data_IF_731760281994
#
_entry.id   IF_731760281994
#
_cell.length_a   1.000
_cell.length_b   1.000
_cell.length_c   1.000
_cell.angle_alpha   90.00
_cell.angle_beta   90.00
_cell.angle_gamma   90.00
#
_symmetry.space_group_name_H-M   'P 1'
#
loop_
_entity.id
_entity.type
_entity.pdbx_description
1 polymer ?
#
# COMPACT_ATOMS: atom_id res chain seq x y z
N UNK A 1 2.74 -35.36 26.25
CA UNK A 1 2.08 -36.24 25.15
C UNK A 1 0.60 -35.52 25.21
N UNK A 2 0.25 -35.62 23.73
CA UNK A 2 -0.84 -34.69 23.44
C UNK A 2 -2.16 -35.22 23.96
N UNK A 3 -3.28 -35.05 24.67
CA UNK A 3 -3.96 -35.11 24.84
C UNK A 3 -5.41 -35.99 23.94
N UNK A 4 -5.42 -37.05 24.65
CA UNK A 4 -6.26 -37.04 23.41
C UNK A 4 -8.28 -37.17 22.84
N UNK A 5 -8.38 -35.55 24.10
CA UNK A 5 -9.60 -35.22 23.75
C UNK A 5 -8.93 -34.30 22.35
N UNK A 6 -10.11 -34.17 20.87
CA UNK A 6 -10.00 -33.19 20.27
C UNK A 6 -10.24 -31.84 20.61
N UNK A 7 -9.35 -30.68 19.99
CA UNK A 7 -9.21 -29.27 20.21
C UNK A 7 -10.06 -28.76 20.19
N UNK A 8 -10.49 -28.86 18.98
CA UNK A 8 -12.11 -28.30 18.13
C UNK A 8 -12.92 -28.53 19.02
N UNK A 9 -14.09 -27.93 18.88
CA UNK A 9 -15.29 -28.07 19.94
C UNK A 9 -16.29 -29.46 18.22
N UNK A 10 -16.34 -28.98 17.02
CA UNK A 10 -16.62 -30.12 16.16
C UNK A 10 -15.96 -31.61 16.15
N UNK A 11 -14.61 -31.51 16.20
CA UNK A 11 -13.78 -32.74 16.53
C UNK A 11 -14.62 -33.34 17.58
N UNK A 12 -14.04 -32.73 18.98
CA UNK A 12 -14.91 -33.81 20.28
C UNK A 12 -16.10 -33.67 20.37
N UNK A 13 -17.10 -32.85 19.50
CA UNK A 13 -18.29 -33.89 19.19
C UNK A 13 -18.46 -35.24 18.77
N UNK A 14 -17.54 -35.28 17.67
CA UNK A 14 -18.09 -36.29 16.43
C UNK A 14 -16.92 -37.51 17.37
N UNK A 15 -16.03 -36.92 18.04
CA UNK A 15 -14.90 -38.03 18.75
C UNK A 15 -15.84 -38.82 20.42
N UNK A 16 -16.65 -38.03 21.05
CA UNK A 16 -17.94 -38.40 21.69
C UNK A 16 -18.92 -38.92 21.65
N UNK A 17 -19.59 -38.59 20.28
CA UNK A 17 -20.41 -39.36 20.15
C UNK A 17 -19.99 -40.64 19.30
N UNK A 18 -18.98 -41.29 19.43
CA UNK A 18 -18.20 -42.71 18.26
C UNK A 18 -17.67 -43.18 19.77
N UNK A 19 -17.29 -42.38 20.59
CA UNK A 19 -16.77 -42.77 22.11
C UNK A 19 -18.08 -43.58 22.80
N UNK A 20 -18.95 -42.94 22.95
CA UNK A 20 -20.90 -43.34 23.64
C UNK A 20 -21.10 -44.74 23.10
N UNK A 21 -21.04 -44.55 21.83
CA UNK A 21 -21.70 -45.33 20.78
C UNK A 21 -21.03 -46.41 21.10
N UNK A 22 -19.44 -47.12 21.38
CA UNK A 22 -18.95 -47.64 21.21
C UNK A 22 -18.92 -48.48 23.04
N UNK A 23 -18.57 -47.35 23.41
CA UNK A 23 -18.82 -47.88 25.55
C UNK A 23 -19.98 -48.18 25.41
N UNK A 24 -21.19 -47.76 25.36
CA UNK A 24 -22.81 -48.57 25.44
C UNK A 24 -23.14 -49.67 24.51
N UNK A 25 -22.10 -50.04 24.00
CA UNK A 25 -22.15 -51.42 22.70
C UNK A 25 -21.99 -52.81 23.74
N UNK A 26 -20.33 -51.65 24.35
CA UNK A 26 -19.33 -53.20 25.03
C UNK A 26 -19.41 -52.39 26.39
N UNK A 27 -20.75 -51.53 27.60
CA UNK A 27 -20.24 -51.60 28.59
C UNK A 27 -20.28 -52.88 29.51
N UNK A 28 -20.64 -54.47 29.73
CA UNK A 28 -19.90 -54.96 30.50
C UNK A 28 -18.00 -55.88 30.35
N UNK A 29 -18.01 -55.73 28.47
CA UNK A 29 -16.34 -55.78 28.42
C UNK A 29 -15.41 -54.94 28.55
N UNK A 30 -15.87 -53.67 29.44
CA UNK A 30 -15.10 -52.73 29.47
C UNK A 30 -15.17 -52.38 30.74
N UNK A 31 -15.83 -53.44 31.82
CA UNK A 31 -15.85 -53.05 32.98
C UNK A 31 -16.96 -51.96 33.65
N UNK A 32 -17.73 -51.59 32.72
CA UNK A 32 -18.50 -50.14 33.18
C UNK A 32 -20.01 -50.73 33.74
N UNK A 33 -20.53 -49.45 33.77
CA UNK A 33 -21.60 -49.52 34.34
C UNK A 33 -22.89 -48.74 33.21
N UNK A 34 -24.24 -49.09 32.70
CA UNK A 34 -24.84 -47.78 32.36
C UNK A 34 -24.76 -46.84 32.84
N UNK A 35 -24.83 -46.49 34.64
CA UNK A 35 -24.96 -45.48 35.42
C UNK A 35 -23.32 -44.96 35.37
N UNK A 36 -22.53 -45.15 34.58
CA UNK A 36 -21.35 -44.26 34.45
C UNK A 36 -21.49 -43.82 33.16
N UNK A 37 -22.18 -44.41 32.38
CA UNK A 37 -22.27 -43.62 30.82
C UNK A 37 -23.36 -42.23 31.05
N UNK A 38 -24.71 -42.77 31.91
CA UNK A 38 -25.47 -41.40 32.15
C UNK A 38 -25.18 -40.54 31.88
N UNK A 39 -24.59 -39.82 33.05
CA UNK A 39 -23.82 -38.20 32.88
C UNK A 39 -23.50 -37.86 31.73
N UNK A 40 -22.48 -38.51 31.06
CA UNK A 40 -21.69 -38.19 29.96
C UNK A 40 -22.85 -38.54 28.69
N UNK A 41 -23.75 -39.46 28.09
CA UNK A 41 -24.66 -38.80 27.80
C UNK A 41 -25.64 -37.22 27.82
N UNK A 42 -25.82 -37.06 28.74
CA UNK A 42 -26.78 -36.09 29.60
C UNK A 42 -25.84 -35.30 28.90
N UNK A 43 -24.30 -34.73 29.16
CA UNK A 43 -23.80 -33.87 29.13
C UNK A 43 -23.33 -33.30 27.33
N UNK A 44 -23.20 -34.49 26.84
CA UNK A 44 -23.29 -34.56 25.22
C UNK A 44 -24.39 -34.18 24.43
N UNK A 45 -25.40 -34.03 24.83
CA UNK A 45 -26.69 -33.52 24.35
C UNK A 45 -27.22 -31.93 24.46
N UNK A 46 -26.33 -31.78 26.24
CA UNK A 46 -26.41 -30.27 26.91
C UNK A 46 -25.47 -29.62 25.42
N UNK A 47 -24.58 -30.38 25.22
CA UNK A 47 -23.20 -29.34 24.52
C UNK A 47 -23.89 -28.95 23.65
N UNK A 48 -23.98 -30.32 22.17
CA UNK A 48 -24.77 -30.38 21.06
C UNK A 48 -25.37 -29.33 20.96
N UNK A 49 -26.91 -29.09 21.92
CA UNK A 49 -27.87 -28.53 22.03
C UNK A 49 -26.79 -26.99 21.71
N UNK A 50 -26.12 -26.51 22.77
CA UNK A 50 -25.48 -25.13 23.03
C UNK A 50 -24.43 -24.63 21.76
N UNK A 51 -23.79 -25.78 21.41
CA UNK A 51 -22.73 -25.62 19.74
C UNK A 51 -24.01 -25.53 18.87
N UNK A 52 -25.07 -25.66 18.51
CA UNK A 52 -25.95 -25.82 17.12
C UNK A 52 -26.36 -24.43 17.84
N UNK A 53 -26.97 -23.75 18.72
CA UNK A 53 -27.41 -22.43 19.61
C UNK A 53 -26.34 -21.63 19.04
N UNK A 54 -24.68 -21.43 19.30
CA UNK A 54 -23.89 -20.78 19.57
C UNK A 54 -23.53 -20.90 17.36
N UNK A 55 -23.40 -21.41 17.02
CA UNK A 55 -23.63 -21.46 15.22
C UNK A 55 -24.56 -20.61 14.75
N UNK A 56 -25.66 -20.81 15.34
CA UNK A 56 -27.00 -20.15 14.62
C UNK A 56 -27.26 -18.56 14.77
N UNK A 57 -26.80 -18.32 16.29
CA UNK A 57 -26.67 -16.79 16.58
C UNK A 57 -25.06 -16.53 16.01
N UNK A 58 -24.27 -17.00 15.91
CA UNK A 58 -23.07 -16.22 14.63
C UNK A 58 -23.39 -15.87 13.73
N UNK A 59 -24.17 -16.72 12.56
CA UNK A 59 -25.30 -16.84 11.41
C UNK A 59 -25.78 -15.19 11.38
N UNK A 60 -26.65 -15.17 12.87
CA UNK A 60 -27.70 -14.17 12.75
C UNK A 60 -26.43 -12.93 13.56
N UNK A 61 -25.44 -12.82 13.99
CA UNK A 61 -24.93 -11.58 14.35
C UNK A 61 -24.00 -10.93 13.01
N UNK A 62 -23.39 -11.94 12.31
CA UNK A 62 -23.16 -11.87 10.92
C UNK A 62 -24.09 -10.98 9.83
N UNK A 63 -25.42 -11.65 9.92
CA UNK A 63 -26.45 -11.05 9.35
C UNK A 63 -27.00 -9.54 9.44
N UNK A 64 -26.79 -9.31 10.70
CA UNK A 64 -27.12 -8.24 11.68
C UNK A 64 -26.08 -7.49 11.40
N UNK A 65 -24.64 -7.56 11.51
CA UNK A 65 -23.53 -6.42 11.14
C UNK A 65 -23.82 -6.05 9.57
N UNK A 66 -23.90 -6.94 8.38
CA UNK A 66 -24.24 -7.03 7.50
C UNK A 66 -25.23 -5.65 7.20
N UNK A 67 -26.49 -5.34 8.00
CA UNK A 67 -28.04 -4.74 7.63
C UNK A 67 -27.59 -3.48 7.87
N UNK A 68 -26.90 -3.66 9.37
CA UNK A 68 -26.47 -2.09 10.12
C UNK A 68 -25.31 -1.67 9.07
N UNK A 69 -24.30 -2.78 8.51
CA UNK A 69 -23.19 -1.74 7.37
C UNK A 69 -23.94 -1.35 5.92
N UNK A 70 -24.74 -1.87 5.29
CA UNK A 70 -26.03 -1.64 4.25
C UNK A 70 -26.60 -0.41 4.76
N UNK A 71 -27.37 -0.33 5.62
CA UNK A 71 -28.14 0.60 6.18
C UNK A 71 -26.83 2.00 6.36
N UNK A 72 -25.58 1.94 6.73
CA UNK A 72 -25.05 3.00 6.92
C UNK A 72 -24.97 3.25 5.33
N UNK A 73 -24.44 2.63 5.07
CA UNK A 73 -24.14 2.80 3.33
C UNK A 73 -25.16 3.78 2.47
N UNK A 74 -26.75 3.61 3.06
CA UNK A 74 -27.26 3.55 2.00
C UNK A 74 -27.94 5.15 2.71
N UNK A 75 -27.51 5.41 4.50
CA UNK A 75 -27.74 7.07 4.61
C UNK A 75 -26.36 7.75 3.85
N UNK A 76 -25.49 7.19 3.82
CA UNK A 76 -24.10 8.11 3.28
C UNK A 76 -24.36 8.17 1.73
N UNK A 77 -25.05 7.00 1.13
CA UNK A 77 -25.32 7.46 -0.45
C UNK A 77 -26.51 8.68 -0.08
N UNK A 78 -27.23 8.98 0.55
CA UNK A 78 -27.72 10.19 0.53
C UNK A 78 -27.47 11.69 0.72
N UNK A 79 -26.63 11.17 1.65
CA UNK A 79 -25.95 12.32 2.43
C UNK A 79 -24.74 13.28 1.67
N UNK A 80 -24.60 12.54 0.64
CA UNK A 80 -22.95 12.71 0.13
C UNK A 80 -23.45 13.98 -1.22
N UNK A 81 -24.29 13.75 -1.50
CA UNK A 81 -24.46 14.44 -2.33
C UNK A 81 -25.28 15.72 -2.35
N UNK A 82 -25.92 15.77 -1.41
CA UNK A 82 -26.63 16.92 -0.03
C UNK A 82 -25.21 17.67 0.12
N UNK A 83 -24.71 16.99 0.72
CA UNK A 83 -22.98 17.65 1.08
C UNK A 83 -22.13 18.51 0.30
N UNK A 84 -22.42 17.48 -0.66
CA UNK A 84 -21.34 18.29 -2.32
C UNK A 84 -22.02 19.36 -2.79
N UNK A 85 -23.55 19.09 -2.63
CA UNK A 85 -24.18 20.48 -2.96
C UNK A 85 -23.86 21.73 -2.26
N UNK A 86 -23.70 21.63 -0.77
CA UNK A 86 -24.13 22.73 0.13
C UNK A 86 -22.30 23.23 0.16
N UNK A 87 -21.30 22.74 -0.24
CA UNK A 87 -19.76 22.64 -0.22
C UNK A 87 -19.98 23.79 -1.42
N UNK A 88 -20.37 23.62 -2.54
CA UNK A 88 -20.70 24.08 -4.03
C UNK A 88 -21.37 26.01 -3.65
N UNK A 89 -22.69 25.66 -3.24
CA UNK A 89 -22.96 26.81 -2.55
C UNK A 89 -22.78 28.23 -2.26
N UNK A 90 -22.24 29.18 -3.14
CA UNK A 90 -21.71 30.61 -2.77
C UNK A 90 -22.28 31.52 -1.24
N UNK A 91 -23.98 30.99 -0.92
CA UNK A 91 -24.50 31.00 0.09
C UNK A 91 -24.82 30.77 1.36
N UNK A 92 -24.16 29.54 1.37
CA UNK A 92 -23.66 29.02 2.28
C UNK A 92 -22.19 29.50 3.01
N UNK A 93 -22.62 29.94 3.97
CA UNK A 93 -21.34 30.35 5.14
C UNK A 93 -20.20 29.77 5.54
N UNK A 94 -18.86 30.02 5.78
CA UNK A 94 -17.90 29.03 6.55
C UNK A 94 -18.32 28.43 7.78
N UNK A 95 -19.14 29.81 8.16
CA UNK A 95 -19.42 29.11 10.15
C UNK A 95 -21.05 28.18 10.17
N UNK A 96 -21.47 28.35 8.66
CA UNK A 96 -22.63 27.34 8.68
C UNK A 96 -22.01 25.93 8.38
N UNK A 97 -20.75 25.91 7.25
CA UNK A 97 -20.32 24.74 6.68
C UNK A 97 -19.49 23.92 8.22
N UNK A 98 -18.58 24.72 9.16
CA UNK A 98 -18.35 24.82 10.18
C UNK A 98 -19.30 23.96 11.38
N UNK A 99 -20.58 25.03 11.65
CA UNK A 99 -22.05 24.08 12.57
C UNK A 99 -22.28 22.56 11.94
N UNK A 100 -22.00 22.23 10.47
CA UNK A 100 -23.21 21.23 9.78
C UNK A 100 -21.56 20.16 10.13
N UNK A 101 -20.16 20.23 10.89
CA UNK A 101 -18.98 19.67 10.52
C UNK A 101 -18.68 19.43 9.14
N UNK A 102 -18.63 20.44 8.03
CA UNK A 102 -18.67 20.50 6.79
C UNK A 102 -16.91 20.96 6.64
N UNK A 103 -15.88 20.01 6.24
CA UNK A 103 -14.41 21.19 5.66
C UNK A 103 -15.16 22.20 5.35
N UNK A 104 -14.25 23.41 5.79
CA UNK A 104 -14.18 24.68 5.13
C UNK A 104 -12.92 24.45 4.39
N UNK A 105 -13.11 25.00 3.04
CA UNK A 105 -12.17 25.10 1.49
C UNK A 105 -11.23 26.39 2.49
N UNK A 106 -9.95 25.72 2.12
CA UNK A 106 -8.74 27.16 2.66
C UNK A 106 -9.15 27.74 0.85
N UNK A 107 -8.81 28.83 1.21
CA UNK A 107 -8.27 30.08 0.33
C UNK A 107 -7.38 30.37 -0.14
N UNK A 108 -6.41 30.01 0.41
CA UNK A 108 -4.56 30.18 0.18
C UNK A 108 -4.24 29.22 -0.16
N UNK A 109 -3.67 29.39 -1.07
CA UNK A 109 -2.60 27.65 -1.53
C UNK A 109 -1.29 27.81 -0.92
N UNK A 110 -1.17 27.75 -0.20
CA UNK A 110 0.44 27.00 0.10
C UNK A 110 1.36 26.96 -1.73
N UNK A 111 2.62 27.67 -1.57
CA UNK A 111 2.94 27.66 -2.19
C UNK A 111 4.50 25.98 -2.07
N UNK A 112 4.70 25.47 -2.96
CA UNK A 112 5.45 24.74 -2.62
C UNK A 112 7.22 25.33 -3.05
N UNK A 113 7.88 24.67 -1.69
CA UNK A 113 8.89 25.92 -1.61
C UNK A 113 9.91 24.98 -2.71
N UNK A 114 11.14 26.07 -2.88
CA UNK A 114 12.36 25.77 -3.90
C UNK A 114 12.99 24.49 -3.03
N UNK A 115 12.70 23.28 -4.33
CA UNK A 115 13.80 22.01 -3.51
C UNK A 115 15.42 22.69 -3.23
N UNK A 116 16.29 22.19 -1.94
CA UNK A 116 17.10 22.36 -1.40
C UNK A 116 17.88 21.46 -1.55
N UNK A 117 17.40 20.18 -1.63
CA UNK A 117 17.83 18.93 -2.23
C UNK A 117 18.49 18.60 -3.49
N UNK A 118 19.65 18.06 -3.85
CA UNK A 118 19.91 17.25 -5.52
C UNK A 118 19.64 16.38 -5.36
N UNK A 119 19.48 15.87 -6.43
CA UNK A 119 19.74 14.16 -7.13
C UNK A 119 21.01 13.44 -7.01
N UNK A 120 21.06 11.85 -6.64
CA UNK A 120 22.02 11.67 -6.84
C UNK A 120 21.71 10.76 -7.60
N UNK A 121 22.71 10.81 -8.74
CA UNK A 121 22.34 10.11 -10.75
C UNK A 121 23.27 8.89 -10.35
N UNK A 122 22.85 7.54 -10.85
CA UNK A 122 23.45 6.36 -11.46
C UNK A 122 23.10 6.05 -12.60
N UNK A 123 24.12 5.21 -13.44
CA UNK A 123 24.32 5.05 -14.80
C UNK A 123 24.44 3.78 -15.15
N UNK A 124 23.37 3.05 -15.42
CA UNK A 124 23.63 1.42 -16.00
C UNK A 124 23.84 1.57 -17.63
N UNK A 125 25.38 1.01 -17.96
CA UNK A 125 25.44 1.67 -19.42
C UNK A 125 25.85 -0.54 -20.15
N UNK A 126 25.08 -0.96 -19.75
CA UNK A 126 25.06 -2.39 -20.08
C UNK A 126 24.04 -2.65 -21.13
N UNK A 127 23.92 -2.19 -22.09
CA UNK A 127 22.66 -1.97 -22.86
C UNK A 127 23.80 -1.34 -23.99
N UNK A 128 23.86 -1.75 -24.97
CA UNK A 128 24.30 -1.58 -26.42
C UNK A 128 23.95 0.17 -26.86
N UNK A 129 24.29 0.86 -26.86
CA UNK A 129 23.37 2.21 -26.93
C UNK A 129 22.75 2.61 -26.51
N UNK A 130 22.79 2.77 -25.17
CA UNK A 130 21.54 2.82 -24.62
C UNK A 130 22.18 2.87 -22.75
N UNK A 131 21.93 4.16 -22.39
CA UNK A 131 22.07 4.63 -20.66
C UNK A 131 20.62 4.24 -20.38
N UNK A 132 20.52 3.82 -19.36
CA UNK A 132 19.49 4.47 -18.46
C UNK A 132 19.84 4.96 -17.00
N UNK A 133 19.15 6.13 -16.83
CA UNK A 133 19.98 6.76 -15.57
C UNK A 133 18.72 6.39 -14.19
N UNK A 134 19.50 6.44 -13.77
CA UNK A 134 18.32 6.00 -12.26
C UNK A 134 18.79 6.91 -11.23
N UNK A 135 17.60 7.95 -10.41
CA UNK A 135 18.15 8.83 -9.99
C UNK A 135 17.17 8.80 -8.46
N UNK A 136 17.57 9.42 -7.11
CA UNK A 136 16.97 9.52 -6.08
C UNK A 136 17.56 10.45 -5.04
N UNK A 137 16.74 10.96 -4.23
CA UNK A 137 16.83 11.75 -3.24
C UNK A 137 18.17 11.81 -2.34
N UNK A 138 19.01 12.73 -2.67
CA UNK A 138 20.09 12.83 -1.36
C UNK A 138 19.59 12.49 -0.15
N UNK A 139 18.59 13.34 0.62
CA UNK A 139 17.93 13.38 1.60
C UNK A 139 17.09 11.93 2.27
N UNK A 140 16.86 11.06 1.24
CA UNK A 140 16.45 10.28 0.82
C UNK A 140 16.72 8.85 0.50
N UNK A 141 18.22 8.39 0.13
CA UNK A 141 18.78 7.90 -0.78
C UNK A 141 18.10 6.44 -0.73
N UNK A 142 17.91 5.83 -0.02
CA UNK A 142 16.98 4.40 -0.01
C UNK A 142 15.40 4.36 -0.68
N UNK A 143 15.28 5.60 -1.44
CA UNK A 143 13.74 5.89 -1.46
C UNK A 143 13.72 6.11 -2.78
N UNK A 144 13.06 5.42 -3.91
CA UNK A 144 12.72 6.18 -5.58
C UNK A 144 11.76 7.03 -5.42
N UNK A 145 11.00 7.82 -4.45
CA UNK A 145 10.12 8.89 -4.11
C UNK A 145 11.25 10.41 -4.69
N UNK A 146 11.05 10.67 -5.29
CA UNK A 146 11.04 12.45 -4.91
C UNK A 146 11.05 13.26 -3.68
N UNK A 147 11.59 14.30 -3.79
CA UNK A 147 11.17 15.33 -2.25
C UNK A 147 10.14 15.47 -2.61
N UNK A 148 9.01 16.21 -1.24
CA UNK A 148 8.05 16.78 -1.73
C UNK A 148 8.25 18.06 -2.61
N UNK A 149 6.76 18.30 -2.64
CA UNK A 149 6.65 19.64 -3.58
C UNK A 149 7.66 19.67 -5.06
N UNK A 150 7.99 18.73 -5.39
CA UNK A 150 8.92 18.28 -6.74
C UNK A 150 8.17 17.87 -7.69
N UNK A 151 8.46 18.48 -8.51
CA UNK A 151 7.77 18.34 -10.14
C UNK A 151 8.35 17.38 -10.76
N UNK A 152 9.57 17.03 -10.58
CA UNK A 152 10.51 16.63 -11.79
C UNK A 152 11.82 16.55 -11.70
N UNK A 153 12.71 15.47 -12.32
CA UNK A 153 14.05 15.78 -12.56
C UNK A 153 14.36 16.53 -14.14
N UNK A 154 15.38 17.74 -13.71
CA UNK A 154 15.55 17.79 -14.93
C UNK A 154 16.85 16.83 -15.41
N UNK A 155 17.20 16.95 -16.71
CA UNK A 155 18.57 15.77 -16.80
C UNK A 155 19.64 16.61 -17.82
N UNK A 156 20.31 16.58 -17.72
CA UNK A 156 21.30 17.05 -18.84
C UNK A 156 22.41 16.41 -18.80
N UNK A 157 22.87 16.47 -20.50
CA UNK A 157 23.75 15.67 -20.80
C UNK A 157 24.98 16.31 -21.73
N UNK A 158 26.03 16.24 -22.00
CA UNK A 158 27.41 16.15 -22.72
C UNK A 158 27.69 14.97 -23.23
N UNK A 159 28.06 14.79 -24.60
CA UNK A 159 28.94 13.46 -25.17
C UNK A 159 29.80 13.80 -25.68
N UNK A 160 31.14 13.09 -25.67
CA UNK A 160 32.60 13.23 -26.11
C UNK A 160 33.57 14.37 -24.71
N UNK A 161 35.07 14.32 -25.14
CA UNK A 161 35.95 14.98 -24.43
C UNK A 161 35.80 16.53 -24.75
N UNK A 162 36.52 17.23 -24.30
CA UNK A 162 36.30 16.87 -22.50
C UNK A 162 35.33 17.34 -21.81
N UNK A 163 35.05 16.31 -20.68
CA UNK A 163 34.34 16.25 -19.37
C UNK A 163 34.14 18.09 -18.94
N UNK A 164 32.65 17.88 -18.78
CA UNK A 164 31.96 18.89 -18.76
C UNK A 164 32.30 19.95 -17.60
N UNK A 165 33.14 21.61 -17.64
CA UNK A 165 33.34 22.89 -16.36
C UNK A 165 32.19 22.86 -15.75
N UNK A 166 30.88 23.19 -16.09
CA UNK A 166 30.37 23.04 -15.39
C UNK A 166 28.47 23.13 -16.58
N UNK A 167 27.35 23.04 -15.62
CA UNK A 167 26.26 22.93 -16.46
C UNK A 167 25.76 23.75 -17.40
N UNK A 168 27.05 24.62 -17.65
CA UNK A 168 26.19 25.48 -19.18
C UNK A 168 26.86 25.05 -20.26
N UNK A 169 28.04 23.87 -20.38
CA UNK A 169 28.56 23.10 -21.07
C UNK A 169 27.27 21.84 -21.78
N UNK A 170 26.50 21.17 -20.66
CA UNK A 170 25.37 20.46 -20.90
C UNK A 170 23.63 20.93 -22.40
N UNK A 171 23.30 20.03 -22.47
CA UNK A 171 22.27 19.91 -23.33
C UNK A 171 20.87 19.63 -22.60
N UNK A 172 20.14 20.02 -22.26
CA UNK A 172 19.38 19.64 -21.82
C UNK A 172 18.40 18.18 -22.59
N UNK A 173 17.98 16.96 -21.82
CA UNK A 173 17.83 15.74 -22.15
C UNK A 173 16.37 16.06 -21.66
N UNK A 174 15.55 15.82 -20.75
CA UNK A 174 14.30 15.53 -20.50
C UNK A 174 14.18 16.24 -18.59
N UNK A 175 12.77 16.71 -18.73
CA UNK A 175 12.23 16.24 -17.27
C UNK A 175 10.92 15.35 -16.90
N UNK A 176 12.05 14.41 -16.24
CA UNK A 176 11.41 13.15 -15.83
C UNK A 176 10.97 13.19 -14.66
N UNK A 177 9.70 12.55 -14.81
CA UNK A 177 8.18 12.88 -13.21
C UNK A 177 9.23 11.70 -12.31
N UNK A 178 9.48 10.43 -12.71
CA UNK A 178 10.06 9.26 -12.04
C UNK A 178 11.35 8.09 -12.69
N UNK A 179 12.26 8.24 -12.07
CA UNK A 179 13.57 7.11 -12.11
C UNK A 179 13.11 5.85 -12.34
N UNK A 180 13.41 4.97 -13.19
CA UNK A 180 14.77 6.04 -14.45
C UNK A 180 14.37 6.15 -15.74
N UNK A 181 15.38 7.13 -15.58
CA UNK A 181 14.84 7.37 -17.06
C UNK A 181 16.10 6.97 -18.18
N UNK A 182 15.33 6.53 -19.83
CA UNK A 182 16.07 5.55 -20.78
C UNK A 182 16.43 6.57 -21.74
N UNK A 183 17.84 6.80 -22.65
CA UNK A 183 18.24 7.76 -23.49
C UNK A 183 19.45 6.66 -24.13
N UNK A 184 18.78 6.75 -25.52
CA UNK A 184 19.29 5.96 -27.23
C UNK A 184 20.35 6.51 -27.59
N UNK A 185 21.66 5.98 -27.87
CA UNK A 185 22.53 6.61 -28.76
C UNK A 185 22.52 5.99 -30.44
N UNK A 186 22.99 7.14 -30.94
CA UNK A 186 23.36 6.68 -32.46
C UNK A 186 24.80 6.42 -32.05
N UNK A 187 24.92 4.83 -33.47
CA UNK A 187 26.33 4.32 -33.64
C UNK A 187 27.04 5.24 -33.75
N UNK A 188 27.68 6.30 -34.19
CA UNK A 188 28.06 7.36 -34.54
C UNK A 188 28.73 7.75 -32.88
N UNK A 189 28.08 7.85 -31.90
CA UNK A 189 28.73 8.22 -30.33
C UNK A 189 29.03 6.65 -29.61
N UNK A 190 29.17 5.23 -30.22
CA UNK A 190 29.79 4.56 -29.52
C UNK A 190 31.57 4.84 -29.54
N UNK A 191 31.87 4.58 -27.67
CA UNK A 191 33.07 4.50 -27.65
C UNK A 191 33.21 6.04 -27.30
N UNK A 192 32.34 7.06 -27.10
CA UNK A 192 32.49 8.14 -26.72
C UNK A 192 31.77 8.35 -24.76
N UNK A 193 32.94 9.36 -24.14
CA UNK A 193 31.69 9.34 -22.85
C UNK A 193 30.73 10.02 -22.88
N UNK A 194 29.69 10.01 -21.90
CA UNK A 194 28.04 10.52 -21.88
C UNK A 194 28.06 11.09 -20.42
N UNK A 195 28.20 12.27 -20.21
CA UNK A 195 28.39 13.24 -18.84
C UNK A 195 26.94 13.53 -18.69
N UNK A 196 26.49 13.26 -17.59
CA UNK A 196 25.48 14.04 -16.83
C UNK A 196 25.17 15.09 -16.07
N UNK A 197 24.79 15.88 -15.77
CA UNK A 197 23.95 16.38 -14.25
C UNK A 197 22.49 16.64 -14.25
N UNK A 198 22.00 16.48 -13.03
CA UNK A 198 20.49 16.41 -12.66
C UNK A 198 20.09 17.51 -12.10
N UNK A 199 19.27 17.93 -11.68
CA UNK A 199 18.49 18.62 -10.74
C UNK A 199 16.82 18.83 -10.54
N UNK A 200 16.37 18.57 -9.37
CA UNK A 200 14.94 19.06 -9.02
C UNK A 200 14.31 20.26 -9.52
N UNK A 201 13.34 20.28 -10.05
CA UNK A 201 12.54 21.24 -10.21
C UNK A 201 11.28 21.21 -9.66
N UNK A 202 10.34 22.02 -8.86
CA UNK A 202 9.51 21.92 -8.35
C UNK A 202 8.20 22.58 -9.21
N UNK A 203 6.92 22.72 -8.72
CA UNK A 203 5.78 22.52 -9.31
C UNK A 203 5.39 24.01 -9.94
N UNK A 204 6.52 25.14 -9.48
CA UNK A 204 6.69 26.93 -10.02
C UNK A 204 8.10 26.73 -11.31
N UNK A 205 8.53 25.39 -11.22
CA UNK A 205 9.45 25.56 -12.15
C UNK A 205 10.94 26.18 -11.39
N UNK A 206 11.01 26.29 -10.14
CA UNK A 206 11.95 26.60 -9.24
C UNK A 206 13.03 25.26 -9.69
N UNK A 207 14.10 25.58 -9.16
CA UNK A 207 15.31 24.60 -9.35
C UNK A 207 15.99 24.81 -8.37
N UNK A 208 16.71 23.15 -7.49
CA UNK A 208 17.09 22.71 -6.84
C UNK A 208 18.85 23.14 -7.43
N UNK A 209 19.59 22.55 -6.49
CA UNK A 209 20.94 22.11 -6.50
C UNK A 209 21.12 21.89 -7.53
N UNK A 210 22.05 21.41 -8.22
CA UNK A 210 22.86 20.26 -9.47
C UNK A 210 23.59 19.29 -8.81
N UNK A 211 23.34 18.63 -9.15
CA UNK A 211 23.90 16.57 -8.89
C UNK A 211 25.41 16.81 -9.28
N UNK A 212 26.29 16.04 -8.46
CA UNK A 212 27.70 15.83 -9.17
C UNK A 212 27.67 15.48 -10.47
N UNK A 213 28.34 15.51 -11.12
CA UNK A 213 28.55 15.01 -12.59
C UNK A 213 28.50 13.88 -12.42
N UNK A 214 27.98 12.68 -13.27
CA UNK A 214 27.95 11.04 -13.83
C UNK A 214 28.42 11.30 -15.02
N UNK A 215 29.19 10.14 -15.56
CA UNK A 215 29.51 9.68 -16.87
C UNK A 215 29.92 8.36 -17.79
N UNK A 216 29.70 7.87 -18.11
CA UNK A 216 29.80 6.46 -18.87
C UNK A 216 29.83 6.39 -19.85
N UNK A 217 31.02 5.50 -20.43
CA UNK A 217 31.35 5.11 -21.78
C UNK A 217 29.69 4.33 -22.61
N UNK A 218 29.82 5.02 -23.83
CA UNK A 218 28.31 4.44 -24.75
C UNK A 218 29.05 3.45 -25.26
N UNK A 219 28.51 2.40 -24.81
CA UNK A 219 28.69 0.54 -25.23
C UNK A 219 28.80 0.31 -26.46
N UNK A 220 29.08 0.01 -27.40
CA UNK A 220 29.15 -1.00 -28.59
C UNK A 220 28.26 -1.99 -28.32
#
# INVERSE_FOLDING_TARGET
MPDYLPSSDTEFLAWMQSFISYASANVAALGLTTADLTPIQNQQTTLETSYADFVATQALAAGKRQQKDDERTAQERLVRPLVARLQSFTTVTDAQRQALGLTVRSTSRTAAATPTSRPIAMIDTSKRLRHTISFVDEDSPGSRAKPDGVTGCEIWMKVGEPSPAGPAELRYLATDTRSPYVVEFEASDAGKMAYYMLRWVNTRGERGPWSQTVGGTITN
#
